data_IF_928665282842
#
_entry.id   IF_928665282842
#
_cell.length_a   1.000
_cell.length_b   1.000
_cell.length_c   1.000
_cell.angle_alpha   90.00
_cell.angle_beta   90.00
_cell.angle_gamma   90.00
#
_symmetry.space_group_name_H-M   'P 1'
#
loop_
_entity.id
_entity.type
_entity.pdbx_description
1 polymer ?
#
# COMPACT_ATOMS: atom_id res chain seq x y z
N UNK A 1 -49.60 45.50 -31.71
CA UNK A 1 -49.17 44.83 -30.60
C UNK A 1 -48.68 43.67 -31.23
N UNK A 2 -47.45 43.34 -31.39
CA UNK A 2 -47.07 42.16 -31.92
C UNK A 2 -46.12 41.53 -30.39
N UNK A 3 -46.35 40.86 -29.84
CA UNK A 3 -45.60 40.01 -28.38
C UNK A 3 -44.55 38.97 -29.50
N UNK A 4 -42.80 39.29 -29.17
CA UNK A 4 -42.47 38.64 -29.51
C UNK A 4 -41.90 37.63 -28.54
N UNK A 5 -41.56 36.10 -28.70
CA UNK A 5 -41.23 35.31 -27.66
C UNK A 5 -40.54 34.68 -27.83
N UNK A 6 -39.09 35.01 -26.97
CA UNK A 6 -37.80 34.62 -27.37
C UNK A 6 -37.89 33.22 -26.55
N UNK A 7 -37.95 32.41 -26.83
CA UNK A 7 -36.95 31.01 -27.15
C UNK A 7 -35.91 31.21 -26.27
N UNK A 8 -35.35 30.89 -24.63
CA UNK A 8 -34.18 30.49 -24.51
C UNK A 8 -33.91 28.93 -25.25
N UNK A 9 -33.47 28.64 -26.22
CA UNK A 9 -32.58 27.03 -25.60
C UNK A 9 -31.64 26.86 -24.67
N UNK A 10 -31.23 26.43 -23.74
CA UNK A 10 -30.53 26.14 -22.23
C UNK A 10 -29.99 24.96 -23.15
N UNK A 11 -28.60 24.73 -24.10
CA UNK A 11 -27.42 24.01 -23.78
C UNK A 11 -27.18 23.37 -22.92
N UNK A 12 -27.51 22.29 -22.23
CA UNK A 12 -26.46 21.41 -21.68
C UNK A 12 -25.83 20.88 -21.73
N UNK A 13 -24.35 21.47 -22.05
CA UNK A 13 -23.24 20.44 -22.08
C UNK A 13 -22.84 19.97 -21.18
N UNK A 14 -23.37 18.15 -21.00
CA UNK A 14 -22.58 17.02 -20.04
C UNK A 14 -21.31 17.00 -20.42
N UNK A 15 -20.51 17.74 -19.76
CA UNK A 15 -19.18 17.22 -19.97
C UNK A 15 -19.16 15.77 -19.01
N UNK A 16 -19.18 14.51 -19.82
CA UNK A 16 -18.50 13.46 -19.80
C UNK A 16 -17.16 13.42 -19.30
N UNK A 17 -16.73 13.58 -18.29
CA UNK A 17 -15.81 13.20 -17.28
C UNK A 17 -14.81 12.12 -17.22
N UNK A 18 -14.10 11.94 -19.04
CA UNK A 18 -13.17 10.68 -18.72
C UNK A 18 -12.89 10.07 -17.22
N UNK A 19 -12.90 9.18 -16.67
CA UNK A 19 -12.32 8.75 -15.30
C UNK A 19 -11.07 7.96 -16.22
N UNK A 20 -10.16 8.81 -15.49
CA UNK A 20 -8.83 8.71 -16.10
C UNK A 20 -8.54 7.60 -15.60
N UNK A 21 -8.20 6.22 -16.32
CA UNK A 21 -8.04 4.94 -16.29
C UNK A 21 -6.32 5.12 -15.60
N UNK A 22 -6.04 4.65 -14.24
CA UNK A 22 -5.15 4.86 -13.65
C UNK A 22 -3.82 3.80 -14.77
N UNK A 23 -3.07 4.30 -15.79
CA UNK A 23 -1.81 3.42 -16.38
C UNK A 23 -1.30 2.51 -15.45
N UNK A 24 -1.34 1.18 -15.83
CA UNK A 24 -0.52 0.44 -15.01
C UNK A 24 0.55 0.41 -15.22
N UNK A 25 1.55 0.03 -13.81
CA UNK A 25 2.87 0.03 -14.20
C UNK A 25 3.87 -0.78 -14.70
N UNK A 26 4.20 -0.33 -15.83
CA UNK A 26 5.30 -1.17 -16.67
C UNK A 26 6.38 -2.12 -15.90
N UNK A 27 6.22 -3.28 -15.47
CA UNK A 27 8.06 -4.31 -15.25
C UNK A 27 9.26 -3.97 -15.91
N UNK A 28 10.53 -3.14 -14.98
CA UNK A 28 11.19 -2.91 -15.76
C UNK A 28 12.00 -3.67 -15.07
N UNK A 29 12.00 -4.15 -13.73
CA UNK A 29 13.21 -4.89 -13.10
C UNK A 29 12.28 -5.96 -12.86
N UNK A 30 12.59 -7.10 -13.45
CA UNK A 30 12.19 -8.56 -12.83
C UNK A 30 12.52 -8.59 -11.41
N UNK A 31 11.55 -8.90 -10.56
CA UNK A 31 11.75 -9.57 -9.44
C UNK A 31 12.39 -11.32 -9.41
N UNK A 32 13.11 -11.12 -8.09
CA UNK A 32 13.77 -12.26 -8.16
C UNK A 32 14.09 -13.09 -6.86
N UNK A 33 14.19 -14.42 -6.65
CA UNK A 33 13.94 -14.75 -5.13
C UNK A 33 15.24 -14.22 -4.10
N UNK A 34 14.20 -13.73 -3.18
CA UNK A 34 15.20 -12.45 -2.04
C UNK A 34 15.00 -13.71 -0.30
N UNK A 35 15.81 -13.33 0.49
CA UNK A 35 15.55 -12.95 2.13
C UNK A 35 16.02 -12.23 2.67
N UNK A 36 15.55 -11.45 3.10
CA UNK A 36 16.15 -9.69 3.74
C UNK A 36 15.55 -10.13 5.38
N UNK A 37 16.10 -9.56 6.36
CA UNK A 37 16.00 -9.25 7.65
C UNK A 37 15.58 -7.60 7.95
N UNK A 38 14.42 -7.61 8.47
CA UNK A 38 14.11 -6.18 8.71
C UNK A 38 14.17 -5.90 10.28
N UNK A 39 14.06 -4.63 10.61
CA UNK A 39 13.77 -4.32 11.34
C UNK A 39 12.73 -2.98 11.88
N UNK A 40 11.98 -3.03 12.94
CA UNK A 40 10.75 -1.97 12.78
C UNK A 40 11.30 -0.80 14.30
N UNK A 41 11.11 0.12 14.07
CA UNK A 41 11.52 0.89 15.22
C UNK A 41 10.43 2.42 15.50
N UNK A 42 9.95 2.34 16.12
CA UNK A 42 8.95 3.80 17.24
C UNK A 42 9.49 5.07 17.03
N UNK A 43 8.69 6.10 16.73
CA UNK A 43 9.36 7.37 16.21
C UNK A 43 10.34 7.74 17.09
N UNK A 44 10.67 7.00 17.96
CA UNK A 44 11.85 7.48 19.20
C UNK A 44 12.89 6.70 18.65
N UNK A 45 13.01 5.78 17.66
CA UNK A 45 14.37 5.22 17.34
C UNK A 45 14.16 3.92 18.52
N UNK A 46 13.99 3.94 18.98
CA UNK A 46 13.60 2.16 19.72
C UNK A 46 13.15 1.07 18.70
N UNK A 47 13.48 0.24 19.24
CA UNK A 47 13.88 -1.04 18.21
C UNK A 47 12.44 -2.12 19.00
N UNK A 48 11.24 -2.16 17.96
CA UNK A 48 9.88 -2.65 18.60
C UNK A 48 9.32 -3.98 18.22
N UNK A 49 10.14 -4.36 17.20
CA UNK A 49 9.70 -5.69 16.30
C UNK A 49 11.08 -6.21 15.18
N UNK A 50 11.25 -7.61 15.50
CA UNK A 50 12.44 -7.87 14.28
C UNK A 50 11.58 -8.09 13.16
N UNK A 51 11.79 -8.25 11.91
CA UNK A 51 11.53 -8.59 10.85
C UNK A 51 11.55 -9.52 9.72
N UNK A 52 11.22 -9.93 9.17
CA UNK A 52 11.99 -11.38 7.83
C UNK A 52 10.68 -11.47 6.76
N UNK A 53 11.61 -10.71 5.42
CA UNK A 53 10.74 -10.75 4.24
C UNK A 53 11.53 -12.08 3.44
N UNK A 54 11.08 -12.45 2.70
CA UNK A 54 11.28 -13.49 2.08
C UNK A 54 10.77 -13.41 0.77
N UNK A 55 10.82 -13.59 -0.64
CA UNK A 55 10.17 -13.86 -1.53
C UNK A 55 10.81 -14.86 -2.78
N UNK A 56 9.65 -15.95 -3.59
CA UNK A 56 10.23 -16.89 -4.01
C UNK A 56 9.26 -16.60 -5.30
N UNK A 57 9.97 -16.78 -6.50
CA UNK A 57 9.88 -17.00 -7.87
C UNK A 57 9.15 -17.95 -8.83
N UNK A 58 8.32 -18.19 -9.53
CA UNK A 58 7.76 -19.33 -9.80
C UNK A 58 7.35 -19.12 -11.72
N UNK A 59 8.18 -18.86 -12.31
CA UNK A 59 7.49 -18.61 -13.69
C UNK A 59 7.36 -16.91 -13.59
N UNK A 60 6.47 -16.20 -14.35
CA UNK A 60 6.01 -15.00 -13.96
C UNK A 60 5.23 -13.95 -12.53
N UNK A 61 5.13 -15.39 -11.42
CA UNK A 61 4.48 -15.06 -10.41
C UNK A 61 5.59 -15.34 -9.56
N UNK A 62 5.37 -14.15 -8.91
CA UNK A 62 5.86 -13.93 -7.42
C UNK A 62 5.30 -13.71 -6.27
N UNK A 63 5.70 -14.76 -5.10
CA UNK A 63 4.90 -14.64 -3.70
C UNK A 63 6.14 -14.06 -2.57
N UNK A 64 5.61 -13.11 -2.06
CA UNK A 64 6.02 -12.64 -1.00
C UNK A 64 5.56 -12.80 0.46
N UNK A 65 6.64 -12.55 1.23
CA UNK A 65 5.73 -12.99 2.69
C UNK A 65 6.87 -12.01 3.84
N UNK A 66 6.02 -11.17 4.22
CA UNK A 66 6.98 -10.08 5.26
C UNK A 66 6.34 -10.56 6.64
N UNK A 67 6.92 -11.08 7.69
CA UNK A 67 6.37 -10.91 8.99
C UNK A 67 7.31 -10.27 10.04
N UNK A 68 6.47 -9.56 10.90
CA UNK A 68 7.10 -8.66 12.15
C UNK A 68 6.75 -9.21 13.34
N UNK A 69 7.90 -9.55 14.07
CA UNK A 69 7.17 -10.11 15.77
C UNK A 69 8.28 -9.01 16.32
N UNK A 70 6.85 -8.31 17.25
CA UNK A 70 6.94 -7.49 18.13
C UNK A 70 7.34 -8.32 20.00
N UNK A 71 8.13 -7.39 20.62
CA UNK A 71 8.10 -7.78 21.98
C UNK A 71 7.59 -7.86 22.72
N UNK A 72 6.40 -7.55 22.16
CA UNK A 72 4.78 -7.61 23.43
C UNK A 72 3.74 -9.08 22.58
N UNK A 73 4.62 -10.03 21.63
CA UNK A 73 4.10 -11.07 21.26
C UNK A 73 3.18 -10.48 20.66
N UNK A 74 2.93 -9.35 20.09
CA UNK A 74 2.20 -8.81 18.32
C UNK A 74 2.93 -9.21 17.45
N UNK A 75 2.12 -9.76 16.27
CA UNK A 75 2.53 -10.50 14.47
C UNK A 75 1.67 -8.94 13.73
N UNK A 76 2.64 -9.16 12.89
CA UNK A 76 1.97 -8.40 11.84
C UNK A 76 3.08 -9.35 10.66
N UNK A 77 1.48 -10.29 9.72
CA UNK A 77 2.14 -11.07 8.80
C UNK A 77 1.46 -10.82 7.46
N UNK A 78 1.95 -10.62 6.64
CA UNK A 78 1.34 -10.22 5.40
C UNK A 78 2.15 -11.17 4.33
N UNK A 79 1.49 -12.27 3.66
CA UNK A 79 1.64 -12.90 2.18
C UNK A 79 0.87 -12.34 1.26
N UNK A 80 1.49 -12.28 0.30
CA UNK A 80 1.30 -11.35 -1.06
C UNK A 80 1.77 -12.45 -2.39
N UNK A 81 0.34 -12.52 -3.52
CA UNK A 81 1.35 -13.60 -4.87
C UNK A 81 0.39 -12.31 -5.53
N UNK A 82 1.55 -12.01 -6.43
CA UNK A 82 1.35 -10.99 -8.08
C UNK A 82 1.97 -11.68 -8.97
N UNK A 83 1.34 -11.37 -10.04
CA UNK A 83 2.04 -11.37 -11.39
C UNK A 83 2.99 -10.90 -12.00
N UNK A 84 3.90 -10.91 -12.45
CA UNK A 84 5.22 -9.74 -13.16
C UNK A 84 5.27 -9.98 -14.14
N UNK A 85 4.34 -10.18 -15.25
CA UNK A 85 4.46 -10.11 -16.86
C UNK A 85 3.72 -8.71 -17.52
N UNK A 86 4.65 -8.35 -18.07
CA UNK A 86 4.23 -7.02 -18.87
C UNK A 86 4.60 -5.76 -18.18
N UNK A 87 3.21 -5.82 -16.97
CA UNK A 87 2.10 -5.30 -15.67
C UNK A 87 2.41 -6.10 -14.84
N UNK A 88 2.53 -5.75 -13.45
CA UNK A 88 2.06 -5.86 -12.06
C UNK A 88 0.37 -5.92 -12.19
N UNK A 89 0.25 -7.74 -11.75
CA UNK A 89 -1.30 -7.92 -11.05
C UNK A 89 -1.46 -8.63 -9.84
N UNK A 90 -2.09 -8.30 -8.87
CA UNK A 90 -2.31 -8.96 -7.69
C UNK A 90 -3.15 -10.63 -8.31
N UNK A 91 -2.70 -11.59 -7.60
CA UNK A 91 -3.27 -12.99 -7.44
C UNK A 91 -4.14 -12.71 -6.70
N UNK A 92 -3.00 -12.80 -5.09
CA UNK A 92 -3.74 -13.09 -3.71
C UNK A 92 -3.27 -11.86 -2.99
N UNK A 93 -3.59 -11.80 -1.88
CA UNK A 93 -3.13 -11.21 -0.58
C UNK A 93 -3.36 -11.45 0.41
N UNK A 94 -2.92 -12.28 2.00
CA UNK A 94 -3.41 -12.19 3.04
C UNK A 94 -2.89 -11.54 3.75
N UNK A 95 -3.51 -10.41 4.97
CA UNK A 95 -2.91 -9.80 6.02
C UNK A 95 -3.34 -9.96 7.29
N UNK A 96 -2.40 -10.17 8.43
CA UNK A 96 -3.01 -10.69 9.56
C UNK A 96 -2.29 -9.79 10.45
N UNK A 97 -3.14 -9.62 11.48
CA UNK A 97 -2.61 -8.10 12.12
C UNK A 97 -3.22 -8.59 13.82
N UNK A 98 -2.00 -8.49 14.91
CA UNK A 98 -2.46 -9.22 16.31
C UNK A 98 -1.69 -9.14 17.33
N UNK A 99 -2.31 -8.55 18.35
CA UNK A 99 -1.20 -9.02 19.60
C UNK A 99 -2.24 -7.69 20.07
N UNK A 100 -1.56 -7.23 21.59
CA UNK A 100 -1.50 -5.60 21.63
C UNK A 100 -1.11 -4.38 21.36
N UNK A 101 -0.15 -4.39 20.37
CA UNK A 101 0.73 -3.72 19.60
C UNK A 101 -0.55 -2.97 18.78
N UNK A 102 -1.99 -3.59 18.24
CA UNK A 102 -2.78 -3.29 17.23
C UNK A 102 -3.79 -2.63 17.67
N UNK A 103 -4.70 -1.40 17.57
CA UNK A 103 -5.37 -0.92 17.89
C UNK A 103 -7.19 -1.67 17.57
N UNK A 104 -6.50 -2.44 16.21
CA UNK A 104 -7.78 -3.24 15.68
C UNK A 104 -6.65 -4.89 15.29
N UNK A 105 -7.14 -5.63 15.93
CA UNK A 105 -6.79 -6.75 14.57
C UNK A 105 -7.20 -6.94 13.31
N UNK A 106 -6.19 -7.81 12.36
CA UNK A 106 -6.74 -8.35 11.09
C UNK A 106 -6.16 -9.57 10.47
N UNK A 107 -7.39 -9.82 9.72
CA UNK A 107 -7.13 -10.99 9.40
C UNK A 107 -7.91 -10.79 7.93
N UNK A 108 -7.42 -10.30 6.53
CA UNK A 108 -8.08 -10.02 5.60
C UNK A 108 -7.21 -10.86 4.51
N UNK A 109 -8.21 -10.98 3.56
CA UNK A 109 -8.11 -11.84 2.40
C UNK A 109 -8.69 -11.46 1.40
N UNK A 110 -7.73 -11.19 0.21
CA UNK A 110 -8.36 -10.95 -1.33
C UNK A 110 -7.67 -12.11 -1.96
N UNK A 111 -9.06 -12.15 -2.84
CA UNK A 111 -8.54 -12.96 -3.99
C UNK A 111 -9.47 -12.52 -5.40
N UNK A 112 -7.63 -11.94 -6.41
CA UNK A 112 -8.10 -11.51 -7.45
C UNK A 112 -9.00 -11.90 -8.80
N UNK A 113 -8.80 -13.16 -8.60
CA UNK A 113 -9.23 -14.07 -9.85
C UNK A 113 -10.70 -14.21 -9.60
N UNK A 114 -11.83 -14.06 -8.50
CA UNK A 114 -12.73 -14.22 -8.08
C UNK A 114 -13.42 -12.83 -7.30
N UNK A 115 -12.58 -11.92 -7.40
CA UNK A 115 -12.90 -10.73 -6.37
C UNK A 115 -13.47 -10.17 -5.29
N UNK A 116 -13.10 -11.68 -4.53
CA UNK A 116 -13.29 -12.35 -3.34
C UNK A 116 -12.77 -11.40 -2.13
N UNK A 117 -12.98 -10.69 -1.01
CA UNK A 117 -12.50 -10.17 0.03
C UNK A 117 -13.26 -10.70 1.21
N UNK A 118 -12.31 -11.64 1.92
CA UNK A 118 -12.61 -11.82 3.17
C UNK A 118 -12.12 -11.47 4.32
N UNK A 119 -12.94 -11.29 5.29
CA UNK A 119 -12.62 -10.50 6.95
C UNK A 119 -13.12 -11.60 7.82
N UNK A 120 -12.02 -11.97 8.89
CA UNK A 120 -12.43 -12.64 9.94
C UNK A 120 -12.10 -12.15 11.63
N UNK A 121 -13.06 -12.05 12.09
CA UNK A 121 -12.78 -10.92 12.96
C UNK A 121 -13.07 -12.25 14.54
N UNK A 122 -12.75 -12.55 15.53
CA UNK A 122 -13.19 -12.80 17.21
C UNK A 122 -14.53 -11.95 17.86
N UNK A 123 -14.98 -12.79 18.14
CA UNK A 123 -16.13 -12.00 19.48
C UNK A 123 -15.10 -12.29 20.70
N UNK A 124 -16.20 -11.54 21.62
CA UNK A 124 -15.75 -11.55 23.02
C UNK A 124 -15.39 -12.96 23.82
N UNK A 125 -15.98 -14.24 22.92
CA UNK A 125 -16.25 -15.14 23.42
C UNK A 125 -15.13 -16.17 22.79
N UNK A 126 -14.51 -15.68 21.66
CA UNK A 126 -13.43 -16.13 20.43
C UNK A 126 -13.89 -16.92 19.94
N UNK A 127 -14.91 -16.76 19.52
CA UNK A 127 -15.75 -17.44 18.21
C UNK A 127 -15.61 -16.46 16.69
N UNK A 128 -14.69 -17.43 15.77
CA UNK A 128 -14.52 -16.80 15.07
C UNK A 128 -15.80 -16.27 13.84
N UNK A 129 -15.70 -15.28 13.14
CA UNK A 129 -16.71 -14.13 12.69
C UNK A 129 -16.40 -14.29 10.93
N UNK A 130 -16.51 -15.05 10.33
CA UNK A 130 -16.06 -14.47 8.49
C UNK A 130 -16.89 -13.92 7.97
N UNK A 131 -16.70 -13.11 7.37
CA UNK A 131 -17.56 -12.35 6.56
C UNK A 131 -16.95 -12.16 5.04
N UNK A 132 -17.59 -12.43 3.90
CA UNK A 132 -17.18 -12.55 2.50
C UNK A 132 -17.92 -11.36 1.48
N UNK A 133 -17.26 -10.75 0.88
CA UNK A 133 -17.74 -9.65 -0.24
C UNK A 133 -17.10 -9.72 -1.62
N UNK A 134 -18.11 -9.84 -2.53
CA UNK A 134 -17.65 -9.81 -4.27
C UNK A 134 -17.32 -8.45 -4.29
N UNK A 135 -16.55 -8.01 -4.86
CA UNK A 135 -15.82 -6.40 -5.34
C UNK A 135 -15.07 -6.39 -6.40
N UNK A 136 -15.35 -5.68 -7.70
CA UNK A 136 -15.25 -5.33 -8.90
C UNK A 136 -13.76 -4.59 -8.45
N UNK A 137 -12.87 -5.85 -8.63
CA UNK A 137 -11.67 -5.03 -8.13
C UNK A 137 -10.86 -4.73 -9.83
N UNK A 138 -10.22 -3.03 -9.18
CA UNK A 138 -9.58 -2.67 -10.57
C UNK A 138 -8.41 -3.53 -11.13
N UNK A 139 -7.67 -3.06 -12.18
CA UNK A 139 -6.58 -3.97 -12.51
C UNK A 139 -5.09 -3.48 -12.29
N UNK A 140 -5.40 -1.91 -11.57
CA UNK A 140 -3.83 -1.97 -10.56
C UNK A 140 -4.29 -1.96 -9.45
N UNK A 141 -4.86 -3.11 -8.66
CA UNK A 141 -4.96 -3.44 -7.15
C UNK A 141 -3.61 -3.51 -6.51
N UNK A 142 -3.01 -3.13 -5.79
CA UNK A 142 -1.67 -2.95 -5.20
C UNK A 142 -1.54 -3.77 -4.02
N UNK A 143 -2.62 -4.52 -3.17
CA UNK A 143 -2.09 -4.53 -1.82
C UNK A 143 -1.25 -5.54 -1.52
N UNK A 144 -0.68 -5.39 -0.74
CA UNK A 144 1.22 -5.81 -0.50
C UNK A 144 2.10 -5.81 -0.96
N UNK A 145 1.68 -5.21 -2.38
CA UNK A 145 2.97 -5.01 -3.20
C UNK A 145 3.43 -3.67 -3.73
N UNK A 146 3.17 -2.68 -3.01
CA UNK A 146 3.29 -1.67 -3.76
C UNK A 146 4.97 -1.36 -3.46
N UNK A 147 5.83 -1.75 -2.40
CA UNK A 147 6.84 -1.51 -2.80
C UNK A 147 7.20 -2.05 -4.32
N UNK A 148 7.60 -3.54 -4.56
CA UNK A 148 7.36 -3.77 -5.48
C UNK A 148 7.45 -2.87 -7.13
N UNK A 149 6.00 -2.52 -6.87
CA UNK A 149 5.71 -1.44 -7.60
C UNK A 149 6.64 -0.01 -8.09
N UNK A 150 7.14 -0.09 -7.14
CA UNK A 150 8.18 1.36 -6.64
C UNK A 150 9.26 1.37 -7.03
N UNK A 151 9.83 -0.09 -6.81
CA UNK A 151 11.09 -0.46 -7.84
C UNK A 151 11.24 -0.18 -9.10
N UNK A 152 10.46 -0.22 -10.29
CA UNK A 152 9.59 0.17 -10.99
C UNK A 152 9.43 1.43 -11.73
N UNK A 153 9.25 2.26 -10.75
CA UNK A 153 8.30 3.69 -11.07
C UNK A 153 10.22 4.38 -11.38
N UNK A 154 10.38 4.91 -12.02
CA UNK A 154 11.43 6.29 -12.34
C UNK A 154 11.43 7.54 -11.16
N UNK A 155 12.32 8.02 -10.76
CA UNK A 155 12.08 8.93 -9.72
C UNK A 155 11.43 10.56 -10.62
N UNK A 156 11.61 10.29 -11.65
CA UNK A 156 11.08 11.46 -12.34
C UNK A 156 9.66 11.18 -12.76
N UNK A 157 9.14 10.81 -12.59
CA UNK A 157 7.50 9.57 -12.62
C UNK A 157 6.64 11.17 -11.73
N UNK A 158 6.04 11.22 -12.60
CA UNK A 158 4.77 11.94 -12.15
C UNK A 158 3.61 11.34 -11.28
N UNK A 159 3.42 12.41 -10.44
CA UNK A 159 2.00 11.99 -9.24
C UNK A 159 1.32 10.67 -10.09
N UNK A 160 1.05 9.82 -9.67
CA UNK A 160 -0.12 8.49 -9.86
C UNK A 160 -0.71 7.97 -9.06
N UNK A 161 -1.84 6.98 -9.74
CA UNK A 161 -2.64 6.57 -8.44
C UNK A 161 -2.67 4.63 -8.80
N UNK A 162 -2.95 4.23 -7.62
CA UNK A 162 -3.34 2.74 -7.79
C UNK A 162 -4.25 2.17 -6.79
N UNK A 163 -4.80 1.16 -6.86
CA UNK A 163 -5.78 0.83 -6.06
C UNK A 163 -5.61 -0.03 -4.68
N UNK A 164 -5.76 0.34 -3.56
CA UNK A 164 -6.22 -0.69 -2.21
C UNK A 164 -7.13 -1.39 -1.93
N UNK A 165 -7.56 -2.58 -1.67
CA UNK A 165 -8.47 -2.69 -1.00
C UNK A 165 -8.23 -2.78 0.47
N UNK A 166 -9.07 -1.79 1.21
CA UNK A 166 -8.49 -1.95 2.93
C UNK A 166 -9.73 -2.66 3.76
N UNK A 167 -9.13 -3.70 4.72
CA UNK A 167 -9.78 -4.23 5.53
C UNK A 167 -11.03 -3.40 6.44
N UNK A 168 -11.87 -2.90 5.87
CA UNK A 168 -13.05 -1.66 6.15
C UNK A 168 -14.37 -2.53 5.55
N UNK A 169 -15.57 -2.95 6.71
CA UNK A 169 -16.93 -3.21 6.18
C UNK A 169 -16.39 -4.03 5.36
N UNK A 170 -16.06 -5.37 5.30
CA UNK A 170 -15.96 -6.43 4.66
C UNK A 170 -14.98 -6.53 2.97
N UNK A 171 -14.43 -5.04 3.38
CA UNK A 171 -13.44 -4.51 1.84
C UNK A 171 -13.43 -3.04 1.30
N UNK A 172 -12.89 -2.37 1.29
CA UNK A 172 -13.07 -1.02 0.89
C UNK A 172 -12.47 -0.63 -0.22
N UNK A 173 -12.40 -0.47 -1.49
CA UNK A 173 -11.49 0.16 -2.28
C UNK A 173 -11.33 1.71 -1.98
N UNK A 174 -9.86 2.08 -2.04
CA UNK A 174 -9.22 3.09 -2.21
C UNK A 174 -8.54 3.40 -2.77
N UNK A 175 -8.22 4.79 -3.41
CA UNK A 175 -6.88 5.41 -4.16
C UNK A 175 -5.63 5.51 -3.32
N UNK A 176 -4.58 4.69 -3.62
CA UNK A 176 -3.45 5.92 -2.90
C UNK A 176 -2.60 6.33 -3.91
N UNK A 177 -2.38 7.70 -3.72
CA UNK A 177 -1.78 8.92 -4.75
C UNK A 177 -0.43 8.15 -4.22
N UNK A 178 0.56 7.91 -5.42
CA UNK A 178 2.31 7.99 -5.02
C UNK A 178 2.72 9.18 -5.71
N UNK A 179 3.32 9.67 -5.09
CA UNK A 179 4.71 10.64 -5.50
C UNK A 179 6.03 10.91 -5.20
N UNK A 180 6.47 10.82 -5.72
CA UNK A 180 8.17 11.55 -5.68
C UNK A 180 8.77 12.64 -5.15
N UNK A 181 9.27 12.49 -4.16
CA UNK A 181 9.62 13.41 -2.99
C UNK A 181 10.98 14.10 -3.38
N UNK A 182 11.80 13.45 -4.11
CA UNK A 182 13.26 13.66 -3.99
C UNK A 182 14.09 12.54 -3.84
N UNK A 183 15.31 12.93 -3.43
CA UNK A 183 16.46 11.84 -2.88
C UNK A 183 16.86 12.35 -1.74
N UNK A 184 16.84 11.40 -0.89
CA UNK A 184 18.10 11.22 0.22
C UNK A 184 19.29 10.27 0.43
N UNK A 185 20.10 10.92 1.28
CA UNK A 185 20.97 9.67 1.40
C UNK A 185 21.41 8.65 2.80
N UNK A 186 21.41 7.81 2.54
CA UNK A 186 21.58 6.85 3.47
C UNK A 186 22.88 5.77 3.62
N UNK A 187 23.34 5.11 4.54
CA UNK A 187 24.26 4.57 4.89
C UNK A 187 23.95 2.96 5.00
N UNK A 188 24.84 2.56 3.99
CA UNK A 188 24.88 0.99 3.50
C UNK A 188 26.36 0.17 3.54
N UNK A 189 26.35 -1.13 4.38
CA UNK A 189 27.87 -1.51 3.63
C UNK A 189 28.55 -0.69 4.10
N UNK A 190 29.20 0.35 4.75
CA UNK A 190 30.19 1.54 4.54
C UNK A 190 29.94 2.59 3.50
N UNK A 191 29.08 2.41 2.72
CA UNK A 191 29.01 3.51 1.54
C UNK A 191 27.40 4.67 1.53
N UNK A 192 28.25 5.91 1.52
CA UNK A 192 26.99 6.53 1.14
C UNK A 192 26.44 6.73 -0.21
N UNK A 193 25.19 5.62 -0.27
CA UNK A 193 24.27 5.61 -1.41
C UNK A 193 23.02 6.87 -1.05
N UNK A 194 22.38 6.74 -2.24
CA UNK A 194 20.63 7.57 -2.18
C UNK A 194 19.87 6.99 -2.70
N UNK A 195 18.48 6.99 -2.02
CA UNK A 195 17.40 6.70 -2.08
C UNK A 195 16.40 7.78 -2.61
N UNK A 196 15.97 7.47 -3.92
CA UNK A 196 14.97 8.11 -4.09
C UNK A 196 13.36 7.96 -3.06
N UNK A 197 12.35 9.15 -2.62
CA UNK A 197 11.81 8.98 -1.73
C UNK A 197 10.33 8.98 -2.15
N UNK A 198 9.65 8.18 -2.02
CA UNK A 198 8.28 8.47 -2.35
C UNK A 198 7.15 8.60 -1.25
N UNK A 199 6.41 9.27 -1.82
CA UNK A 199 5.18 10.18 -0.75
C UNK A 199 3.39 8.80 -1.12
N UNK A 200 3.00 8.14 0.22
CA UNK A 200 2.02 7.36 -0.69
C UNK A 200 0.86 8.27 0.35
N UNK A 201 -0.13 9.06 -0.63
CA UNK A 201 -1.03 9.54 0.22
C UNK A 201 -2.57 8.57 0.06
N UNK A 202 -2.86 8.21 1.50
CA UNK A 202 -4.23 7.31 1.13
C UNK A 202 -5.38 8.47 0.80
N UNK A 203 -6.45 8.38 -0.38
CA UNK A 203 -7.40 9.01 -0.80
C UNK A 203 -8.54 8.32 -0.04
N UNK A 204 -9.40 8.74 1.05
CA UNK A 204 -10.51 8.00 1.00
C UNK A 204 -12.01 8.33 0.47
N UNK A 205 -11.66 9.23 -0.35
CA UNK A 205 -12.61 9.71 -1.62
C UNK A 205 -14.57 9.33 -0.59
N UNK A 206 -15.57 10.54 -1.72
CA UNK A 206 -16.74 10.46 -0.78
C UNK A 206 -17.25 11.41 0.17
N UNK A 207 -18.12 10.72 0.95
CA UNK A 207 -18.57 11.50 2.11
C UNK A 207 -17.03 11.48 3.56
N UNK A 208 -16.81 10.49 3.20
CA UNK A 208 -15.80 9.91 4.15
C UNK A 208 -14.54 10.60 4.34
N UNK A 209 -14.19 10.81 2.83
CA UNK A 209 -12.87 11.42 2.60
C UNK A 209 -12.85 12.87 3.46
N UNK A 210 -14.40 13.61 3.23
CA UNK A 210 -14.36 15.21 3.93
C UNK A 210 -14.42 15.21 4.67
N UNK A 211 -14.79 14.26 5.61
CA UNK A 211 -15.00 14.43 6.73
C UNK A 211 -13.50 13.93 8.28
N UNK A 212 -12.80 12.56 7.60
CA UNK A 212 -11.99 11.83 7.63
C UNK A 212 -10.94 12.67 9.21
N UNK A 213 -10.18 13.91 8.01
CA UNK A 213 -9.52 14.53 8.38
C UNK A 213 -9.84 15.18 9.69
N UNK A 214 -11.04 16.13 9.81
CA UNK A 214 -11.68 16.99 10.84
C UNK A 214 -11.69 15.84 12.08
N UNK A 215 -11.90 14.64 11.94
CA UNK A 215 -12.21 13.86 13.21
C UNK A 215 -11.09 13.04 13.06
N UNK A 216 -10.06 12.95 13.15
CA UNK A 216 -8.48 12.71 13.31
C UNK A 216 -8.77 10.98 12.59
N UNK A 217 -8.99 10.72 11.59
CA UNK A 217 -9.57 9.41 10.94
C UNK A 217 -8.93 9.28 9.92
N UNK A 218 -8.39 10.51 9.27
CA UNK A 218 -7.42 10.45 8.18
C UNK A 218 -6.16 9.53 8.01
N UNK A 219 -5.99 8.40 7.70
CA UNK A 219 -4.66 7.53 7.78
C UNK A 219 -3.33 8.78 7.28
N UNK A 220 -2.08 9.00 8.02
CA UNK A 220 -1.21 9.30 7.84
C UNK A 220 -0.25 8.79 6.37
N UNK A 221 0.33 9.72 5.81
CA UNK A 221 0.80 9.34 4.72
C UNK A 221 2.34 8.06 4.64
N UNK A 222 2.25 7.27 4.05
CA UNK A 222 3.73 6.24 3.78
C UNK A 222 4.47 6.90 3.10
N UNK A 223 5.78 7.31 3.61
CA UNK A 223 7.07 7.23 3.25
C UNK A 223 7.95 6.30 2.67
N UNK A 224 8.49 5.94 1.43
CA UNK A 224 8.99 4.47 1.09
C UNK A 224 10.25 4.89 0.38
N UNK A 225 11.41 4.39 1.09
CA UNK A 225 12.83 4.74 0.54
C UNK A 225 13.38 4.12 -0.29
N UNK A 226 13.47 3.93 -1.92
CA UNK A 226 14.40 3.10 -2.83
C UNK A 226 15.69 3.34 -3.16
N UNK A 227 16.73 2.35 -3.33
CA UNK A 227 17.38 2.64 -3.80
C UNK A 227 17.62 1.94 -5.49
N UNK A 228 18.06 2.64 -6.12
CA UNK A 228 17.78 2.57 -7.44
C UNK A 228 19.29 1.80 -8.55
N UNK A 229 20.24 1.44 -7.85
CA UNK A 229 20.95 0.24 -8.06
C UNK A 229 21.14 -0.97 -8.54
N UNK A 230 21.80 -1.32 -9.22
CA UNK A 230 21.66 -2.49 -10.10
C UNK A 230 20.51 -3.33 -9.73
N UNK A 231 20.38 -3.70 -8.03
CA UNK A 231 19.42 -4.05 -7.89
C UNK A 231 18.88 -3.31 -7.18
N UNK A 232 17.82 -3.10 -7.26
CA UNK A 232 16.57 -2.13 -6.85
C UNK A 232 16.06 -2.78 -5.52
N UNK A 233 16.00 -2.02 -4.44
CA UNK A 233 15.84 -2.28 -3.05
C UNK A 233 14.66 -1.19 -2.51
N UNK A 234 13.68 -1.50 -1.51
CA UNK A 234 12.94 -0.71 -0.90
C UNK A 234 14.35 -1.04 0.34
N UNK A 235 14.35 0.21 1.27
CA UNK A 235 15.72 0.27 2.03
C UNK A 235 14.71 0.87 3.06
N UNK A 236 13.28 1.37 3.43
CA UNK A 236 13.18 1.73 4.43
C UNK A 236 11.45 2.29 4.16
N UNK A 237 10.84 1.89 5.09
CA UNK A 237 9.28 2.31 5.04
C UNK A 237 9.04 2.85 6.31
N UNK A 238 8.41 4.27 6.13
CA UNK A 238 8.09 5.04 7.60
C UNK A 238 6.20 5.10 7.20
N UNK A 239 5.24 4.93 8.54
CA UNK A 239 4.39 4.64 8.25
C UNK A 239 3.52 3.88 9.45
N UNK A 240 1.99 4.01 9.27
CA UNK A 240 0.89 3.13 10.46
C UNK A 240 1.04 2.39 9.82
N UNK A 241 1.26 1.03 10.56
CA UNK A 241 0.62 -0.38 10.36
C UNK A 241 -0.35 -0.62 10.33
N UNK A 242 -1.48 -0.90 9.65
CA UNK A 242 -2.81 -1.24 9.52
C UNK A 242 -3.59 0.44 9.45
N UNK A 243 -2.86 0.91 9.34
CA UNK A 243 -3.38 2.84 8.87
C UNK A 243 -3.80 3.35 10.07
N UNK A 244 -3.70 2.68 11.52
CA UNK A 244 -3.86 3.20 12.78
C UNK A 244 -2.63 3.15 13.94
N UNK A 245 -2.55 4.55 15.18
CA UNK A 245 -1.58 4.05 15.91
C UNK A 245 -0.29 5.01 15.32
N UNK A 246 1.08 4.55 15.80
CA UNK A 246 2.23 5.68 15.93
C UNK A 246 2.83 5.15 14.38
N UNK A 247 3.40 6.16 13.56
CA UNK A 247 4.39 5.97 12.49
C UNK A 247 5.00 4.89 13.35
N UNK A 248 6.07 3.86 12.29
CA UNK A 248 6.75 2.50 12.72
C UNK A 248 7.64 3.35 11.50
N UNK A 249 8.91 2.94 11.44
CA UNK A 249 9.84 2.87 10.48
C UNK A 249 10.67 1.56 11.10
N UNK A 250 10.06 0.89 9.28
CA UNK A 250 10.64 -0.36 9.00
C UNK A 250 11.69 0.01 7.83
N UNK A 251 13.40 -0.56 8.02
CA UNK A 251 14.09 -0.73 7.78
C UNK A 251 14.85 -1.99 7.55
N UNK A 252 15.85 -2.28 6.24
CA UNK A 252 16.25 -3.34 5.91
C UNK A 252 17.60 -3.65 7.50
N UNK A 253 18.20 -5.02 7.64
CA UNK A 253 19.15 -4.26 8.72
C UNK A 253 20.43 -3.75 7.75
N UNK A 254 21.01 -3.86 8.57
CA UNK A 254 22.55 -2.86 8.36
C UNK A 254 22.36 -1.54 7.37
N UNK A 255 21.35 -1.08 7.23
CA UNK A 255 21.00 0.50 6.60
C UNK A 255 21.14 0.97 8.02
N UNK A 256 21.30 2.66 7.65
CA UNK A 256 20.98 4.10 8.31
C UNK A 256 20.87 4.77 7.78
N UNK A 257 20.02 5.86 7.84
CA UNK A 257 19.38 6.64 7.42
C UNK A 257 19.31 8.32 8.45
N UNK A 258 20.39 9.47 8.52
CA UNK A 258 20.58 10.43 8.70
C UNK A 258 19.21 11.10 8.91
N UNK A 259 19.23 11.67 10.24
CA UNK A 259 18.32 12.18 11.35
C UNK A 259 18.04 13.78 10.52
#
# INVERSE_FOLDING_TARGET
>A
MRRNDFLLAAFSVITLGTAARAEPISVRHIQRPMHRFMVARSETGKTIASGEFSQVVQGDEVTMHLIYKFADGSIDDETTTYRQQGTFRLVRNHHIQKGPFFVKPIDFTVEAATGIATSRTLDKNGKVHTESEHIDLPDDLANGFVGSLLLNVPHNTKPFRVGILAPVGGGRLIRILISPEGEQSFQAAGQTLKATVFRIHPELGGIVGMIAPLIGLQPKDVMVWVWEGDEPAVERIDGQLGGYGSVVSSELEGTSFGK
#
